data_IF_340762096594
#
_entry.id   IF_340762096594
#
_cell.length_a   1.000
_cell.length_b   1.000
_cell.length_c   1.000
_cell.angle_alpha   90.00
_cell.angle_beta   90.00
_cell.angle_gamma   90.00
#
_symmetry.space_group_name_H-M   'P 1'
#
loop_
_entity.id
_entity.type
_entity.pdbx_description
1 polymer ?
#
# COMPACT_ATOMS: atom_id res chain seq x y z
N UNK A 1 -0.16 -44.29 -34.68
CA UNK A 1 -0.92 -42.64 -34.88
C UNK A 1 -0.19 -42.49 -33.12
N UNK A 2 0.46 -41.87 -32.47
CA UNK A 2 1.11 -42.09 -30.93
C UNK A 2 0.45 -40.82 -30.84
N UNK A 3 -0.75 -40.73 -30.14
CA UNK A 3 -1.21 -39.55 -29.18
C UNK A 3 -1.18 -39.58 -28.10
N UNK A 4 0.33 -40.12 -27.60
CA UNK A 4 0.73 -40.20 -26.40
C UNK A 4 2.06 -38.96 -26.37
N UNK A 5 2.25 -38.06 -27.62
CA UNK A 5 4.03 -37.61 -27.68
C UNK A 5 3.21 -36.05 -27.38
N UNK A 6 1.99 -35.48 -27.26
CA UNK A 6 1.46 -33.86 -26.85
C UNK A 6 1.33 -33.72 -26.25
N UNK A 7 1.11 -34.71 -25.18
CA UNK A 7 1.24 -34.39 -23.43
C UNK A 7 2.91 -33.79 -22.71
N UNK A 8 3.85 -34.08 -23.24
CA UNK A 8 5.18 -33.81 -22.48
C UNK A 8 5.35 -32.19 -22.97
N UNK A 9 4.99 -31.30 -24.01
CA UNK A 9 5.38 -30.19 -24.04
C UNK A 9 4.36 -29.39 -23.02
N UNK A 10 3.24 -29.80 -22.73
CA UNK A 10 2.40 -28.92 -21.76
C UNK A 10 2.63 -29.15 -19.92
N UNK A 11 3.42 -29.69 -19.89
CA UNK A 11 3.87 -30.02 -18.79
C UNK A 11 5.23 -29.28 -18.20
N UNK A 12 5.82 -28.61 -18.91
CA UNK A 12 7.17 -27.93 -18.70
C UNK A 12 7.49 -26.72 -18.47
N UNK A 13 6.13 -26.04 -18.23
CA UNK A 13 6.01 -24.32 -18.11
C UNK A 13 5.03 -24.02 -16.61
N UNK A 14 4.47 -24.74 -16.03
CA UNK A 14 3.77 -24.10 -14.98
C UNK A 14 4.01 -23.98 -13.64
N UNK A 15 5.56 -23.98 -13.44
CA UNK A 15 5.75 -24.02 -11.31
C UNK A 15 4.29 -23.06 -10.90
N UNK A 16 3.47 -23.83 -10.43
CA UNK A 16 2.66 -23.08 -9.42
C UNK A 16 2.67 -22.84 -8.51
N UNK A 17 3.26 -22.01 -8.31
CA UNK A 17 3.72 -21.55 -6.98
C UNK A 17 2.68 -20.84 -5.95
N UNK A 18 2.74 -21.65 -4.86
CA UNK A 18 1.70 -21.40 -4.26
C UNK A 18 1.80 -20.03 -3.22
N UNK A 19 0.82 -19.30 -2.98
CA UNK A 19 0.57 -17.99 -2.48
C UNK A 19 1.45 -18.09 -1.31
N UNK A 20 1.55 -19.16 -0.56
CA UNK A 20 2.90 -19.62 0.39
C UNK A 20 4.46 -19.25 -0.10
N UNK A 21 4.26 -19.88 -1.41
CA UNK A 21 5.75 -19.89 -1.96
C UNK A 21 5.67 -18.47 -2.34
N UNK A 22 4.94 -17.59 -2.88
CA UNK A 22 5.44 -16.49 -3.48
C UNK A 22 5.48 -15.44 -1.95
N UNK A 23 4.92 -15.90 -1.14
CA UNK A 23 5.26 -14.80 -0.03
C UNK A 23 6.54 -15.11 0.95
N UNK A 24 7.46 -16.59 0.63
CA UNK A 24 8.24 -16.80 1.06
C UNK A 24 9.57 -16.10 -0.06
N UNK A 25 9.49 -16.04 -0.64
CA UNK A 25 10.16 -15.75 -1.72
C UNK A 25 10.42 -14.49 -1.81
N UNK A 26 9.22 -13.30 -2.02
CA UNK A 26 9.16 -11.83 -1.50
C UNK A 26 9.60 -11.78 0.14
N UNK A 27 9.81 -12.63 1.48
CA UNK A 27 10.22 -12.39 2.21
C UNK A 27 11.45 -12.55 1.74
N UNK A 28 12.38 -13.10 1.29
CA UNK A 28 13.51 -13.90 1.45
C UNK A 28 14.14 -12.56 0.17
N UNK A 29 13.65 -12.18 -0.65
CA UNK A 29 14.30 -10.90 -1.61
C UNK A 29 14.17 -9.65 -0.39
N UNK A 30 13.17 -9.16 0.43
CA UNK A 30 12.96 -8.20 0.89
C UNK A 30 14.46 -7.97 2.13
N UNK A 31 14.37 -9.27 2.68
CA UNK A 31 16.19 -9.60 3.73
C UNK A 31 16.98 -9.51 3.12
N UNK A 32 17.28 -9.91 1.60
CA UNK A 32 18.53 -9.85 1.08
C UNK A 32 18.85 -8.95 0.43
N UNK A 33 17.85 -7.73 -0.08
CA UNK A 33 18.12 -5.90 -0.73
C UNK A 33 17.74 -5.37 -0.19
N UNK A 34 16.98 -5.00 0.92
CA UNK A 34 16.75 -3.88 1.71
C UNK A 34 16.83 -3.78 2.74
N UNK A 35 17.76 -2.84 3.30
CA UNK A 35 17.91 -2.63 4.98
C UNK A 35 16.63 -2.41 5.42
N UNK A 36 17.17 -3.39 7.27
CA UNK A 36 15.55 -2.76 7.91
C UNK A 36 15.24 -1.52 7.78
N UNK A 37 15.97 -0.13 7.78
CA UNK A 37 15.89 0.82 7.59
C UNK A 37 14.52 1.26 6.10
N UNK A 38 14.69 0.91 4.71
CA UNK A 38 14.44 0.67 3.62
C UNK A 38 12.92 -0.37 4.15
N UNK A 39 12.71 -0.90 5.00
CA UNK A 39 12.05 -2.09 4.86
C UNK A 39 10.85 -1.42 5.92
N UNK A 40 11.19 -0.52 6.92
CA UNK A 40 10.37 0.02 7.93
C UNK A 40 9.80 1.52 6.81
N UNK A 41 10.26 1.83 6.12
CA UNK A 41 10.08 3.09 5.33
C UNK A 41 9.37 2.68 4.12
N UNK A 42 8.98 1.21 3.79
CA UNK A 42 8.38 0.65 3.11
C UNK A 42 6.83 0.29 3.92
N UNK A 43 6.96 0.17 4.76
CA UNK A 43 5.60 -0.16 6.05
C UNK A 43 4.55 1.36 5.85
N UNK A 44 5.56 2.23 6.47
CA UNK A 44 4.66 3.07 6.64
C UNK A 44 4.00 4.33 5.43
N UNK A 45 5.09 3.77 3.99
CA UNK A 45 4.53 4.17 2.73
C UNK A 45 2.94 3.46 2.34
N UNK A 46 3.63 1.87 2.75
CA UNK A 46 2.20 1.77 2.82
C UNK A 46 1.09 1.48 3.33
N UNK A 47 1.22 2.17 4.77
CA UNK A 47 0.30 2.52 5.88
C UNK A 47 -0.68 3.61 5.38
N UNK A 48 0.35 4.87 4.69
CA UNK A 48 -0.66 6.17 3.86
C UNK A 48 -1.55 6.01 2.89
N UNK A 49 -0.85 4.92 1.93
CA UNK A 49 -1.41 4.38 0.88
C UNK A 49 -2.62 3.83 1.33
N UNK A 50 -2.62 2.63 2.41
CA UNK A 50 -3.90 2.78 2.33
C UNK A 50 -5.16 3.67 3.15
N UNK A 51 -4.33 3.92 3.91
CA UNK A 51 -4.95 5.23 4.35
C UNK A 51 -5.70 6.44 3.36
N UNK A 52 -5.25 6.73 2.40
CA UNK A 52 -5.55 7.30 1.04
C UNK A 52 -6.68 6.06 0.28
N UNK A 53 -6.48 4.94 0.61
CA UNK A 53 -7.56 4.10 -0.55
C UNK A 53 -8.91 3.59 0.71
N UNK A 54 -9.12 4.27 1.83
CA UNK A 54 -9.96 3.86 3.05
C UNK A 54 -11.13 4.45 2.11
N UNK A 55 -11.93 3.61 2.08
CA UNK A 55 -13.57 4.24 2.55
C UNK A 55 -14.46 4.30 3.62
N UNK A 56 -14.86 5.73 3.85
CA UNK A 56 -15.32 5.51 5.00
C UNK A 56 -17.05 5.29 5.37
N UNK A 57 -17.81 4.06 6.27
CA UNK A 57 -18.27 4.01 5.97
C UNK A 57 -19.76 5.24 6.24
N UNK A 58 -19.04 6.45 7.14
CA UNK A 58 -19.60 7.55 7.48
C UNK A 58 -18.54 8.35 7.09
N UNK A 59 -18.70 9.37 6.34
CA UNK A 59 -17.65 10.44 6.09
C UNK A 59 -17.74 11.69 6.57
N UNK A 60 -19.22 11.76 7.70
CA UNK A 60 -19.24 12.94 8.15
C UNK A 60 -18.27 12.59 9.42
N UNK A 61 -18.48 11.67 9.98
CA UNK A 61 -18.04 11.89 11.23
C UNK A 61 -16.72 12.05 11.85
N UNK A 62 -16.77 12.44 13.16
CA UNK A 62 -15.65 12.81 13.84
C UNK A 62 -14.04 12.39 14.22
N UNK A 63 -14.89 10.44 13.90
CA UNK A 63 -13.65 10.06 14.17
C UNK A 63 -12.72 9.45 12.63
N UNK A 64 -14.05 9.82 11.35
CA UNK A 64 -12.81 10.11 10.74
C UNK A 64 -12.49 10.95 10.44
N UNK A 65 -12.31 12.09 10.09
CA UNK A 65 -11.71 13.33 10.68
C UNK A 65 -10.23 13.29 11.72
N UNK A 66 -10.33 12.72 12.60
CA UNK A 66 -9.57 12.64 13.43
C UNK A 66 -8.53 11.74 12.77
N UNK A 67 -9.07 10.54 11.84
CA UNK A 67 -8.06 9.63 10.89
C UNK A 67 -7.45 10.49 10.01
N UNK A 68 -8.06 11.29 9.43
CA UNK A 68 -7.46 11.85 8.18
C UNK A 68 -6.30 12.70 8.71
N UNK A 69 -6.70 13.94 9.83
CA UNK A 69 -5.96 14.63 10.59
C UNK A 69 -4.74 13.62 10.52
N UNK A 70 -4.51 12.37 11.57
CA UNK A 70 -3.49 11.66 12.16
C UNK A 70 -2.62 11.57 10.99
N UNK A 71 -3.44 10.85 9.80
CA UNK A 71 -2.40 10.34 8.48
C UNK A 71 -2.18 11.65 7.37
N UNK A 72 -2.37 12.62 8.00
CA UNK A 72 -1.82 14.08 7.32
C UNK A 72 -0.83 14.74 8.31
N UNK A 73 -0.73 14.30 9.55
CA UNK A 73 0.09 14.19 10.73
C UNK A 73 1.78 13.68 9.97
N UNK A 74 0.99 12.00 9.68
CA UNK A 74 1.97 11.13 9.55
C UNK A 74 2.82 11.04 8.12
N UNK A 75 2.59 12.05 6.92
CA UNK A 75 2.71 12.05 5.69
C UNK A 75 3.93 13.13 5.93
N UNK A 76 3.46 14.05 6.93
CA UNK A 76 4.34 15.57 7.17
C UNK A 76 5.48 15.25 7.58
N UNK A 77 5.65 13.98 8.56
CA UNK A 77 6.64 13.67 9.25
C UNK A 77 7.52 13.20 8.47
N UNK A 78 6.87 12.11 8.07
CA UNK A 78 7.72 11.28 6.27
C UNK A 78 8.10 12.45 5.02
N UNK A 79 8.00 13.51 5.13
CA UNK A 79 8.39 14.31 3.83
C UNK A 79 9.62 15.37 4.67
N UNK A 80 9.27 15.16 6.20
CA UNK A 80 10.50 16.13 6.61
C UNK A 80 11.64 15.11 6.91
N UNK A 81 11.30 14.00 7.36
CA UNK A 81 12.50 12.95 7.34
C UNK A 81 13.38 12.53 5.76
N UNK A 82 12.20 12.09 4.88
CA UNK A 82 12.60 11.41 3.47
C UNK A 82 12.24 12.64 2.49
N UNK A 83 12.68 13.29 2.06
CA UNK A 83 12.75 15.03 1.39
C UNK A 83 12.44 14.53 -0.23
N UNK A 84 12.92 13.18 -0.44
CA UNK A 84 12.83 12.90 -1.52
C UNK A 84 11.28 12.16 -2.08
N UNK A 85 10.24 11.97 -1.20
CA UNK A 85 9.37 11.30 -1.23
C UNK A 85 8.15 12.00 -1.57
N UNK A 86 7.74 11.83 -2.50
CA UNK A 86 6.93 12.85 -3.12
C UNK A 86 5.24 12.50 -2.73
N UNK A 87 4.34 12.93 -1.99
CA UNK A 87 3.06 12.76 -1.26
C UNK A 87 2.00 13.91 -1.67
N UNK A 88 2.09 14.84 -2.51
CA UNK A 88 1.12 15.83 -3.13
C UNK A 88 -0.23 15.41 -3.44
N UNK A 89 -0.45 14.48 -4.03
CA UNK A 89 -1.89 14.17 -4.28
C UNK A 89 -2.38 13.47 -3.14
N UNK A 90 -1.63 12.64 -2.17
CA UNK A 90 -2.46 11.64 -1.10
C UNK A 90 -2.87 12.98 0.03
N UNK A 91 -1.83 14.29 0.03
CA UNK A 91 -2.16 15.40 0.93
C UNK A 91 -3.05 16.14 0.53
N UNK A 92 -3.41 16.23 -1.06
CA UNK A 92 -4.47 17.07 -1.26
C UNK A 92 -5.32 16.24 -0.99
N UNK A 93 -5.79 14.89 -1.38
CA UNK A 93 -6.94 14.43 -1.16
C UNK A 93 -7.70 14.00 0.55
N UNK A 94 -6.30 14.27 1.18
CA UNK A 94 -6.61 13.95 2.51
C UNK A 94 -7.35 15.52 3.29
N UNK A 95 -6.91 16.80 2.73
CA UNK A 95 -7.14 17.98 3.16
C UNK A 95 -8.90 18.33 2.53
N UNK A 96 -8.36 17.90 0.83
CA UNK A 96 -10.31 18.13 0.53
C UNK A 96 -11.25 16.96 1.27
N UNK A 97 -11.50 16.28 2.03
CA UNK A 97 -11.93 14.89 2.65
C UNK A 97 -12.13 16.28 3.77
N UNK A 98 -11.04 16.53 4.57
CA UNK A 98 -11.32 17.17 5.71
C UNK A 98 -12.14 18.76 5.44
N UNK A 99 -11.91 19.16 4.86
CA UNK A 99 -12.69 20.33 4.11
C UNK A 99 -13.95 20.03 3.89
N UNK A 100 -14.28 19.23 2.96
CA UNK A 100 -15.57 18.33 3.19
C UNK A 100 -16.69 18.38 4.32
N UNK A 101 -16.12 17.65 5.65
CA UNK A 101 -16.75 17.13 6.89
C UNK A 101 -16.86 18.47 7.34
N UNK A 102 -15.91 19.74 7.44
CA UNK A 102 -15.85 20.43 7.81
C UNK A 102 -17.09 22.16 7.56
N UNK A 103 -17.37 21.72 5.74
CA UNK A 103 -18.45 22.47 5.23
C UNK A 103 -19.77 21.97 5.46
N UNK A 104 -20.05 21.11 6.11
CA UNK A 104 -21.37 20.31 6.49
C UNK A 104 -22.13 20.53 7.83
N UNK A 105 -20.70 20.94 8.38
CA UNK A 105 -20.92 21.07 9.75
C UNK A 105 -21.52 22.71 9.96
N UNK A 106 -21.49 23.74 9.24
CA UNK A 106 -21.95 24.78 8.65
C UNK A 106 -23.24 24.86 8.57
#
# INVERSE_FOLDING_TARGET
MDEHRDNRSKAQQNIHISPVGSDYMFDRFNRAMMSAESLQLSKEVLKIRKAVLHRPVNSLSPEYEKFLLYNLAEINKLTINFPYLNFINEKKQLEQDIAGIQESRI
#
